data_IF_038823102125
#
_entry.id   IF_038823102125
#
_cell.length_a   1.000
_cell.length_b   1.000
_cell.length_c   1.000
_cell.angle_alpha   90.00
_cell.angle_beta   90.00
_cell.angle_gamma   90.00
#
_symmetry.space_group_name_H-M   'P 1'
#
loop_
_entity.id
_entity.type
_entity.pdbx_description
1 polymer ?
#
# COMPACT_ATOMS: atom_id res chain seq x y z
N UNK A 1 -14.84 109.37 -44.48
CA UNK A 1 -14.77 108.19 -44.60
C UNK A 1 -14.38 107.07 -43.40
N UNK A 2 -15.13 106.68 -43.07
CA UNK A 2 -14.86 105.17 -41.94
C UNK A 2 -14.62 104.36 -42.74
N UNK A 3 -13.88 103.55 -43.06
CA UNK A 3 -13.61 102.28 -43.15
C UNK A 3 -13.81 100.98 -42.22
N UNK A 4 -14.52 99.99 -42.59
CA UNK A 4 -14.93 98.99 -41.38
C UNK A 4 -13.52 98.31 -41.01
N UNK A 5 -13.16 98.06 -39.85
CA UNK A 5 -11.95 97.14 -39.32
C UNK A 5 -12.18 95.80 -39.81
N UNK A 6 -11.78 94.97 -40.64
CA UNK A 6 -12.49 93.64 -40.49
C UNK A 6 -11.68 93.02 -39.65
N UNK A 7 -12.09 92.55 -38.31
CA UNK A 7 -11.60 92.03 -37.34
C UNK A 7 -11.65 90.53 -37.30
N UNK A 8 -10.02 89.69 -37.92
CA UNK A 8 -10.54 88.27 -38.27
C UNK A 8 -10.16 87.91 -37.04
N UNK A 9 -11.12 87.49 -36.04
CA UNK A 9 -10.63 86.75 -34.92
C UNK A 9 -10.88 84.90 -35.23
N UNK A 10 -9.64 84.81 -34.89
CA UNK A 10 -9.40 82.97 -35.27
C UNK A 10 -9.77 82.59 -33.91
N UNK A 11 -11.04 81.84 -34.02
CA UNK A 11 -11.80 80.86 -33.34
C UNK A 11 -11.15 79.71 -33.10
N UNK A 12 -10.03 79.47 -32.51
CA UNK A 12 -9.37 78.44 -31.72
C UNK A 12 -10.11 77.57 -30.81
N UNK A 13 -10.48 76.05 -30.94
CA UNK A 13 -10.70 75.45 -29.93
C UNK A 13 -10.08 75.50 -28.55
N UNK A 14 -10.60 75.69 -27.22
CA UNK A 14 -9.88 75.56 -26.24
C UNK A 14 -9.07 74.72 -26.01
N UNK A 15 -7.82 75.28 -24.64
CA UNK A 15 -6.32 73.82 -24.36
C UNK A 15 -7.42 72.65 -23.48
N UNK A 16 -8.51 72.44 -22.73
CA UNK A 16 -9.03 71.07 -22.91
C UNK A 16 -10.61 71.19 -23.67
N UNK A 17 -10.67 69.72 -23.80
CA UNK A 17 -11.36 69.18 -24.68
C UNK A 17 -11.52 67.78 -24.38
N UNK A 18 -13.27 67.40 -24.37
CA UNK A 18 -13.74 66.32 -24.38
C UNK A 18 -13.05 65.22 -24.97
N UNK A 19 -12.63 65.12 -26.13
CA UNK A 19 -12.52 64.69 -27.08
C UNK A 19 -9.95 64.68 -27.20
N UNK A 20 -9.87 63.87 -27.29
CA UNK A 20 -8.34 63.95 -27.86
C UNK A 20 -7.98 65.09 -28.84
N UNK A 21 -7.48 66.13 -28.22
CA UNK A 21 -7.05 66.79 -29.24
C UNK A 21 -5.70 66.70 -30.44
N UNK A 22 -5.89 66.98 -31.35
CA UNK A 22 -4.69 66.96 -32.64
C UNK A 22 -3.42 67.41 -31.72
N UNK A 23 -2.42 66.81 -31.53
CA UNK A 23 -1.24 68.00 -31.25
C UNK A 23 -0.56 68.22 -32.45
N UNK A 24 0.09 69.71 -32.28
CA UNK A 24 1.39 69.81 -33.61
C UNK A 24 2.19 69.13 -33.67
N UNK A 25 2.07 69.56 -34.78
CA UNK A 25 3.06 68.77 -35.10
C UNK A 25 4.99 68.48 -34.58
N UNK A 26 5.15 69.03 -34.52
CA UNK A 26 6.26 69.45 -33.51
C UNK A 26 6.41 68.78 -32.32
N UNK A 27 5.03 68.82 -31.22
CA UNK A 27 4.90 68.15 -30.12
C UNK A 27 4.68 66.49 -30.34
N UNK A 28 4.01 66.06 -31.30
CA UNK A 28 4.16 64.74 -31.75
C UNK A 28 5.18 64.33 -32.14
N UNK A 29 6.39 64.71 -32.53
CA UNK A 29 7.48 64.34 -32.89
C UNK A 29 8.16 64.18 -31.69
N UNK A 30 7.93 65.48 -30.67
CA UNK A 30 8.95 65.60 -29.06
C UNK A 30 8.30 64.25 -28.54
N UNK A 31 6.83 63.82 -28.60
CA UNK A 31 6.70 62.88 -27.83
C UNK A 31 7.13 61.32 -28.47
N UNK A 32 6.85 61.48 -29.60
CA UNK A 32 7.76 59.90 -29.87
C UNK A 32 8.96 59.91 -29.78
N UNK A 33 10.13 61.20 -29.73
CA UNK A 33 11.51 60.88 -28.92
C UNK A 33 11.40 60.68 -27.75
N UNK A 34 10.29 61.04 -26.94
CA UNK A 34 10.58 60.90 -25.47
C UNK A 34 10.09 59.59 -25.28
N UNK A 35 9.77 58.41 -26.29
CA UNK A 35 8.99 57.59 -25.50
C UNK A 35 10.05 56.41 -24.63
N UNK A 36 9.58 56.22 -23.53
CA UNK A 36 10.28 55.37 -22.76
C UNK A 36 11.16 53.87 -23.76
N UNK A 37 12.30 53.82 -23.56
CA UNK A 37 12.76 52.57 -24.04
C UNK A 37 13.19 51.92 -23.08
N UNK A 38 12.82 50.82 -22.76
CA UNK A 38 13.57 50.10 -21.53
C UNK A 38 14.93 49.27 -21.96
N UNK A 39 15.79 49.04 -21.30
CA UNK A 39 16.98 48.35 -21.80
C UNK A 39 16.75 47.15 -21.64
N UNK A 40 17.67 46.92 -23.29
CA UNK A 40 17.19 45.03 -24.03
C UNK A 40 18.47 44.48 -23.40
N UNK A 41 18.77 43.82 -22.23
CA UNK A 41 19.27 42.77 -22.14
C UNK A 41 19.94 42.18 -22.85
N UNK A 42 21.34 41.93 -23.51
CA UNK A 42 21.86 40.78 -24.43
C UNK A 42 21.33 39.46 -24.84
N UNK A 43 21.15 39.14 -23.27
CA UNK A 43 21.23 37.67 -23.18
C UNK A 43 19.42 37.74 -22.29
N UNK A 44 18.38 37.16 -22.99
CA UNK A 44 16.90 37.15 -22.24
C UNK A 44 16.87 36.25 -20.61
N UNK A 45 16.41 36.98 -19.50
CA UNK A 45 16.48 36.40 -18.21
C UNK A 45 16.29 34.79 -18.40
N UNK A 46 15.04 34.31 -19.18
CA UNK A 46 14.70 32.96 -19.34
C UNK A 46 15.96 32.18 -20.08
N UNK A 47 16.61 32.48 -20.83
CA UNK A 47 18.36 31.88 -21.10
C UNK A 47 19.40 31.87 -19.99
N UNK A 48 19.28 32.40 -19.11
CA UNK A 48 19.70 32.04 -17.89
C UNK A 48 19.39 31.03 -16.89
N UNK A 49 20.47 30.50 -16.43
CA UNK A 49 20.19 29.64 -15.25
C UNK A 49 19.11 30.30 -14.27
N UNK A 50 17.98 29.38 -13.92
CA UNK A 50 17.32 30.01 -12.74
C UNK A 50 18.02 30.30 -11.35
N UNK A 51 18.47 31.24 -10.83
CA UNK A 51 19.12 31.32 -9.43
C UNK A 51 18.24 29.92 -8.75
N UNK A 52 19.07 29.27 -7.99
CA UNK A 52 18.71 28.38 -7.16
C UNK A 52 17.69 29.48 -6.08
N UNK A 53 16.60 28.52 -6.09
CA UNK A 53 15.47 28.74 -5.16
C UNK A 53 16.11 28.68 -3.75
N UNK A 54 15.45 29.47 -2.59
CA UNK A 54 15.94 29.37 -1.10
C UNK A 54 15.63 28.18 -1.14
N UNK A 55 16.12 27.11 -0.04
CA UNK A 55 15.79 26.05 0.20
C UNK A 55 14.96 26.12 1.23
N UNK A 56 13.60 25.96 0.81
CA UNK A 56 12.34 25.62 1.95
C UNK A 56 12.25 25.17 3.36
N UNK A 57 12.32 25.78 4.10
CA UNK A 57 12.44 25.28 5.93
C UNK A 57 11.34 23.97 5.62
N UNK A 58 11.51 23.21 6.67
CA UNK A 58 11.08 21.94 6.62
C UNK A 58 9.27 22.09 7.47
N UNK A 59 8.37 21.94 6.52
CA UNK A 59 6.79 22.56 7.07
C UNK A 59 6.98 21.48 8.33
N UNK A 60 6.33 21.77 9.33
CA UNK A 60 6.17 21.08 10.70
C UNK A 60 4.68 20.23 10.61
N UNK A 61 4.15 19.89 9.75
CA UNK A 61 2.88 19.26 8.96
C UNK A 61 3.76 17.98 8.47
N UNK A 62 4.73 18.28 7.45
CA UNK A 62 5.20 16.91 6.91
C UNK A 62 6.20 16.08 7.86
N UNK A 63 6.46 16.86 8.98
CA UNK A 63 7.39 16.40 10.58
C UNK A 63 6.52 15.63 11.09
N UNK A 64 5.67 15.92 10.97
CA UNK A 64 4.35 15.34 11.52
C UNK A 64 3.97 14.43 11.19
N UNK A 65 3.64 14.11 10.08
CA UNK A 65 3.61 12.93 9.19
C UNK A 65 4.68 11.98 8.60
N UNK A 66 5.53 12.17 9.11
CA UNK A 66 6.61 11.30 8.87
C UNK A 66 7.16 10.96 10.08
N UNK A 67 7.05 11.28 11.29
CA UNK A 67 6.68 10.22 12.81
C UNK A 67 5.58 9.54 12.51
N UNK A 68 4.09 9.82 11.92
CA UNK A 68 3.20 8.47 12.10
C UNK A 68 3.43 7.88 11.32
N UNK A 69 4.07 7.76 10.32
CA UNK A 69 4.91 6.81 9.18
C UNK A 69 5.55 5.66 10.41
N UNK A 70 6.79 6.17 10.39
CA UNK A 70 7.39 5.73 11.32
C UNK A 70 6.93 4.75 12.80
N UNK A 71 6.06 4.90 13.50
CA UNK A 71 5.67 4.95 14.69
C UNK A 71 4.28 3.88 13.88
N UNK A 72 3.64 3.83 12.41
CA UNK A 72 3.00 2.82 12.16
C UNK A 72 3.74 1.88 11.67
N UNK A 73 5.22 2.06 10.87
CA UNK A 73 5.68 0.84 10.63
C UNK A 73 6.62 0.15 12.10
N UNK A 74 7.20 0.69 13.10
CA UNK A 74 7.62 0.26 14.33
C UNK A 74 6.71 -0.59 15.20
N UNK A 75 5.31 0.34 15.09
CA UNK A 75 4.13 -0.75 15.92
C UNK A 75 3.21 -1.49 15.40
N UNK A 76 3.75 -2.07 13.97
CA UNK A 76 3.12 -3.28 13.33
C UNK A 76 3.89 -4.29 12.87
N UNK A 77 3.71 -5.26 13.03
CA UNK A 77 4.27 -6.65 12.67
C UNK A 77 3.72 -7.06 10.61
N UNK A 78 2.34 -6.43 10.46
CA UNK A 78 2.35 -6.60 9.23
C UNK A 78 1.81 -5.28 8.43
N UNK A 79 2.72 -5.36 7.64
CA UNK A 79 2.37 -3.91 6.89
C UNK A 79 2.22 -4.24 4.83
N UNK A 80 1.00 -4.37 4.71
CA UNK A 80 0.55 -4.40 2.93
C UNK A 80 0.55 -3.22 2.05
N UNK A 81 1.58 -2.96 1.08
CA UNK A 81 1.35 -2.19 0.21
C UNK A 81 0.10 -2.07 -0.93
N UNK A 82 -0.87 -1.36 -1.04
CA UNK A 82 -1.89 -1.93 -1.99
C UNK A 82 -2.08 -0.62 -2.68
N UNK A 83 -2.34 -1.09 -4.24
CA UNK A 83 -3.32 0.00 -5.08
C UNK A 83 -4.33 0.04 -5.27
N UNK A 84 -5.03 1.19 -4.95
CA UNK A 84 -6.59 0.99 -5.30
C UNK A 84 -6.78 1.93 -6.70
N UNK A 85 -7.72 0.97 -7.30
CA UNK A 85 -8.56 1.72 -8.51
C UNK A 85 -9.83 2.56 -7.52
N UNK A 86 -9.85 3.70 -9.26
CA UNK A 86 -11.15 4.34 -8.36
C UNK A 86 -12.55 3.51 -8.34
N UNK A 87 -12.81 3.64 -6.97
CA UNK A 87 -14.21 2.87 -6.55
C UNK A 87 -15.30 3.58 -5.35
N UNK A 88 -16.45 3.42 -5.41
CA UNK A 88 -17.09 4.70 -4.60
C UNK A 88 -17.01 4.25 -3.21
N UNK A 89 -17.48 5.30 -2.54
CA UNK A 89 -17.08 5.60 -1.16
C UNK A 89 -17.52 4.48 -0.16
N UNK A 90 -18.97 4.08 -0.40
CA UNK A 90 -19.62 2.81 0.53
C UNK A 90 -19.21 1.92 0.04
N UNK A 91 -18.37 1.26 -0.67
CA UNK A 91 -17.35 0.08 -1.39
C UNK A 91 -15.71 0.15 -0.46
N UNK A 92 -15.78 1.75 -0.18
CA UNK A 92 -14.70 1.65 0.46
C UNK A 92 -14.52 1.48 2.21
N UNK A 93 -15.88 2.41 2.46
CA UNK A 93 -16.38 2.22 4.12
C UNK A 93 -16.28 0.72 4.92
N UNK A 94 -16.95 -0.16 3.50
CA UNK A 94 -17.49 -1.57 3.69
C UNK A 94 -15.93 -2.46 3.62
N UNK A 95 -15.17 -2.20 2.84
CA UNK A 95 -13.80 -2.47 2.93
C UNK A 95 -13.52 -2.44 4.54
N UNK A 96 -13.21 -1.18 4.73
CA UNK A 96 -12.58 -0.67 6.20
C UNK A 96 -13.50 -1.66 7.18
N UNK A 97 -14.19 -1.44 7.01
CA UNK A 97 -15.19 -2.25 8.03
C UNK A 97 -15.23 -3.99 8.04
N UNK A 98 -15.09 -5.08 6.93
CA UNK A 98 -14.45 -6.14 7.11
C UNK A 98 -13.02 -5.80 7.75
N UNK A 99 -12.22 -5.26 6.94
CA UNK A 99 -10.38 -4.94 7.63
C UNK A 99 -10.43 -5.05 8.98
N UNK A 100 -11.35 -4.48 9.69
CA UNK A 100 -11.23 -3.55 11.09
C UNK A 100 -11.79 -4.78 12.16
N UNK A 101 -12.52 -5.76 11.21
CA UNK A 101 -13.46 -7.23 11.92
C UNK A 101 -11.89 -8.16 12.65
N UNK A 102 -10.72 -7.62 11.38
CA UNK A 102 -9.78 -8.59 12.01
C UNK A 102 -8.38 -8.22 12.35
N UNK A 103 -8.44 -6.92 12.63
CA UNK A 103 -7.23 -5.80 13.37
C UNK A 103 -6.67 -5.41 12.12
N UNK A 104 -7.09 -5.20 10.79
CA UNK A 104 -6.32 -4.84 10.08
C UNK A 104 -7.54 -3.07 9.82
N UNK A 105 -5.81 -2.20 10.21
CA UNK A 105 -6.08 -0.72 9.99
C UNK A 105 -5.79 -0.14 8.35
N UNK A 106 -6.70 0.51 7.58
CA UNK A 106 -6.47 1.15 6.38
C UNK A 106 -6.12 2.68 6.73
N UNK A 107 -4.92 2.96 6.32
CA UNK A 107 -4.12 3.72 6.18
C UNK A 107 -3.66 5.05 4.96
N UNK A 108 -4.35 5.95 4.40
CA UNK A 108 -3.98 6.26 3.37
C UNK A 108 -2.78 7.71 3.72
N UNK A 109 -1.55 7.18 3.05
CA UNK A 109 -0.89 8.34 3.56
C UNK A 109 0.18 8.93 2.01
N UNK A 110 0.83 10.11 2.15
CA UNK A 110 1.26 10.48 0.63
C UNK A 110 2.52 9.90 0.38
N UNK A 111 3.05 9.48 -0.68
CA UNK A 111 4.06 8.92 -1.43
C UNK A 111 4.97 9.41 -1.17
N UNK A 112 5.41 10.91 -1.05
CA UNK A 112 6.77 11.75 -1.01
C UNK A 112 6.95 11.73 0.47
N UNK A 113 6.48 11.32 1.24
CA UNK A 113 6.85 11.43 2.49
C UNK A 113 6.65 9.69 2.82
N UNK A 114 5.95 9.11 2.66
CA UNK A 114 6.63 7.38 3.06
C UNK A 114 7.75 7.41 2.17
N UNK A 115 8.42 8.07 0.88
CA UNK A 115 9.84 7.09 0.16
C UNK A 115 10.62 7.87 1.04
N UNK A 116 11.13 9.10 1.28
CA UNK A 116 11.63 10.22 2.63
C UNK A 116 11.88 9.07 3.80
N UNK A 117 11.08 8.30 4.46
CA UNK A 117 10.59 7.63 6.07
C UNK A 117 11.15 6.15 5.35
N UNK A 118 11.14 5.51 4.05
CA UNK A 118 11.77 4.36 3.61
C UNK A 118 13.23 4.65 2.96
N UNK A 119 13.36 5.28 2.28
CA UNK A 119 14.87 5.66 2.15
C UNK A 119 16.26 5.81 3.09
N UNK A 120 15.06 6.15 4.16
CA UNK A 120 15.87 5.74 5.82
C UNK A 120 15.81 4.81 6.46
N UNK A 121 15.09 3.99 6.04
CA UNK A 121 15.03 2.79 7.23
C UNK A 121 15.52 1.60 6.02
N UNK A 122 15.30 0.71 7.22
CA UNK A 122 15.50 -0.91 6.48
C UNK A 122 14.38 -1.33 5.42
N UNK A 123 13.81 -0.67 5.21
CA UNK A 123 12.70 -1.03 4.09
C UNK A 123 12.82 0.18 2.73
N UNK A 124 13.88 0.25 2.61
CA UNK A 124 14.64 0.64 1.13
C UNK A 124 13.90 -0.22 -0.37
N UNK A 125 13.62 -1.52 -0.45
CA UNK A 125 13.05 -2.04 -1.05
C UNK A 125 11.81 -1.92 -1.59
N UNK A 126 11.03 -1.55 -0.48
CA UNK A 126 9.69 -1.02 -0.72
C UNK A 126 9.26 0.37 -1.40
N UNK A 127 9.93 1.16 -1.46
CA UNK A 127 9.89 2.39 -2.01
C UNK A 127 9.61 2.18 -3.52
N UNK A 128 9.93 1.53 -4.85
CA UNK A 128 9.34 1.38 -6.19
C UNK A 128 7.75 1.23 -5.39
N UNK A 129 7.27 0.44 -4.84
CA UNK A 129 5.88 0.29 -4.67
C UNK A 129 5.32 1.58 -4.47
N UNK A 130 5.02 2.91 -4.16
CA UNK A 130 4.70 3.19 -3.74
C UNK A 130 5.00 4.74 -4.92
N UNK A 131 4.05 4.04 -6.23
CA UNK A 131 3.65 4.70 -7.34
C UNK A 131 2.21 5.05 -7.57
N UNK A 132 1.65 6.04 -8.13
CA UNK A 132 0.27 6.24 -7.92
C UNK A 132 -0.10 6.34 -6.95
N UNK A 133 -2.02 5.42 -6.75
CA UNK A 133 -2.73 5.72 -5.58
C UNK A 133 -2.57 4.56 -4.70
N UNK A 134 -1.65 4.99 -3.68
CA UNK A 134 -1.58 3.80 -2.52
C UNK A 134 -2.24 3.63 -0.99
N UNK A 135 -2.31 2.98 -0.83
CA UNK A 135 -3.08 2.64 0.87
C UNK A 135 -2.11 1.30 1.68
N UNK A 136 -2.11 1.19 2.71
CA UNK A 136 -1.19 0.75 3.76
C UNK A 136 -2.51 0.31 4.42
N UNK A 137 -2.64 -1.42 4.71
CA UNK A 137 -2.99 -1.88 5.33
C UNK A 137 -2.08 -2.69 6.58
N UNK A 138 -2.14 -2.33 7.75
CA UNK A 138 -1.39 -2.03 8.98
C UNK A 138 -2.40 -3.02 9.95
N UNK A 139 -1.37 -3.72 9.98
CA UNK A 139 -2.15 -4.81 11.50
C UNK A 139 -0.94 -5.06 12.33
N UNK A 140 -1.01 -5.47 13.47
CA UNK A 140 -0.53 -5.54 14.98
C UNK A 140 -0.32 -7.41 14.81
N UNK A 141 -0.88 -7.88 14.28
CA UNK A 141 -1.11 -9.37 13.93
C UNK A 141 -0.98 -9.91 12.34
N UNK A 142 -0.21 -11.38 12.46
CA UNK A 142 0.12 -11.57 10.67
C UNK A 142 -1.07 -12.44 10.52
N UNK A 143 -2.30 -11.59 10.07
CA UNK A 143 -3.23 -11.96 9.46
C UNK A 143 -3.84 -11.79 8.29
N UNK A 144 -2.48 -12.36 7.35
CA UNK A 144 -2.38 -12.47 5.80
C UNK A 144 -3.61 -13.39 4.81
N UNK A 145 -4.33 -14.64 5.76
CA UNK A 145 -5.63 -15.13 4.57
C UNK A 145 -6.71 -14.45 5.04
N UNK A 146 -6.89 -13.56 5.88
CA UNK A 146 -8.38 -13.05 6.48
C UNK A 146 -8.46 -11.64 5.46
N UNK A 147 -6.70 -11.38 5.20
CA UNK A 147 -6.32 -10.00 4.39
C UNK A 147 -6.84 -10.57 2.90
N UNK A 148 -6.03 -11.23 2.70
CA UNK A 148 -6.40 -12.04 1.48
C UNK A 148 -7.95 -12.55 1.01
N UNK A 149 -8.84 -12.89 1.80
CA UNK A 149 -9.74 -13.22 1.86
C UNK A 149 -11.04 -11.75 1.44
N UNK A 150 -10.62 -10.92 1.80
CA UNK A 150 -11.24 -9.55 2.09
C UNK A 150 -11.24 -8.77 0.69
N UNK A 151 -9.97 -8.79 0.10
CA UNK A 151 -9.15 -8.50 -0.89
C UNK A 151 -9.87 -8.98 -2.27
N UNK A 152 -9.90 -10.66 -2.26
CA UNK A 152 -10.36 -10.75 -3.28
C UNK A 152 -12.33 -10.77 -3.51
N UNK A 153 -12.65 -10.26 -3.01
CA UNK A 153 -14.20 -9.36 -2.62
C UNK A 153 -14.33 -8.32 -3.31
N UNK A 154 -13.22 -7.72 -3.36
CA UNK A 154 -12.83 -6.17 -4.08
C UNK A 154 -11.44 -6.06 -5.20
N UNK A 155 -11.96 -6.41 -6.19
CA UNK A 155 -10.81 -6.48 -6.97
C UNK A 155 -10.49 -4.95 -7.16
N UNK A 156 -10.77 -4.07 -7.28
CA UNK A 156 -9.98 -2.33 -7.27
C UNK A 156 -9.47 -2.43 -6.33
N UNK A 157 -8.77 -2.69 -5.76
CA UNK A 157 -7.97 -3.06 -4.66
C UNK A 157 -6.66 -4.04 -4.90
N UNK A 158 -5.62 -3.43 -5.23
CA UNK A 158 -4.48 -4.87 -5.87
C UNK A 158 -3.62 -5.14 -4.45
N UNK A 159 -3.43 -5.93 -4.41
CA UNK A 159 -1.72 -6.12 -3.45
C UNK A 159 -1.07 -6.10 -4.49
N UNK A 160 0.15 -5.18 -4.38
CA UNK A 160 1.78 -5.13 -4.41
C UNK A 160 2.81 -6.11 -3.97
N UNK A 161 2.86 -5.90 -2.73
CA UNK A 161 4.05 -6.35 -1.76
C UNK A 161 3.26 -6.55 -0.60
N UNK A 162 3.92 -7.02 0.54
CA UNK A 162 3.64 -6.79 2.24
C UNK A 162 5.46 -7.12 2.89
N UNK A 163 5.23 -5.80 3.71
CA UNK A 163 5.82 -6.51 4.70
C UNK A 163 5.68 -7.22 6.05
N UNK A 164 6.08 -8.58 6.40
CA UNK A 164 5.27 -8.88 7.45
C UNK A 164 7.01 -9.63 8.39
N UNK A 165 7.06 -9.24 9.68
CA UNK A 165 8.20 -9.50 10.47
C UNK A 165 9.14 -8.68 9.97
N UNK A 166 9.66 -7.96 9.10
CA UNK A 166 10.93 -7.06 9.03
C UNK A 166 10.99 -8.24 7.34
N UNK A 167 10.32 -9.21 6.56
CA UNK A 167 10.93 -9.79 5.68
C UNK A 167 9.94 -9.25 4.34
N UNK A 168 10.35 -9.02 3.43
CA UNK A 168 9.53 -8.37 2.01
C UNK A 168 9.11 -9.97 1.35
N UNK A 169 7.80 -9.28 1.14
CA UNK A 169 7.03 -10.31 0.39
C UNK A 169 6.26 -9.68 -0.70
N UNK A 170 6.52 -10.60 -1.96
CA UNK A 170 5.76 -10.24 -3.06
C UNK A 170 4.42 -10.94 -2.91
N UNK A 171 3.45 -10.24 -3.93
CA UNK A 171 2.00 -11.26 -3.93
C UNK A 171 1.59 -12.24 -3.63
N UNK A 172 2.80 -13.03 -4.41
CA UNK A 172 3.01 -14.66 -4.64
C UNK A 172 3.52 -15.05 -3.27
N UNK A 173 3.98 -14.56 -2.82
CA UNK A 173 5.21 -14.59 -1.42
C UNK A 173 3.71 -14.40 -0.33
N UNK A 174 3.01 -13.71 -0.19
CA UNK A 174 2.05 -12.97 0.53
C UNK A 174 1.09 -14.34 0.31
N UNK A 175 0.82 -14.80 -0.66
CA UNK A 175 -0.68 -15.86 -1.58
C UNK A 175 -0.19 -17.44 -0.60
N UNK A 176 1.39 -17.60 -0.41
CA UNK A 176 2.20 -18.91 0.24
C UNK A 176 1.85 -19.05 1.23
N UNK A 177 2.39 -17.81 2.04
CA UNK A 177 2.17 -17.71 3.62
C UNK A 177 0.91 -17.95 3.99
N UNK A 178 -0.46 -17.10 3.25
CA UNK A 178 -1.50 -17.15 4.01
C UNK A 178 -2.40 -19.15 3.54
N UNK A 179 -1.59 -19.89 2.81
CA UNK A 179 -1.72 -21.02 2.78
C UNK A 179 -1.12 -22.27 3.94
N UNK A 180 0.12 -21.25 4.72
CA UNK A 180 0.85 -21.57 5.49
C UNK A 180 -0.21 -22.48 6.86
N UNK A 181 -0.02 -22.93 7.58
CA UNK A 181 -0.66 -23.34 9.32
C UNK A 181 -0.52 -22.21 9.59
N UNK A 182 -1.18 -21.71 11.38
CA UNK A 182 -0.78 -20.55 12.11
C UNK A 182 0.75 -21.49 12.59
N UNK A 183 1.48 -20.30 13.34
CA UNK A 183 2.77 -20.65 13.88
C UNK A 183 3.08 -21.73 14.99
N UNK A 184 2.24 -22.02 15.47
CA UNK A 184 1.57 -23.12 16.98
C UNK A 184 1.39 -24.49 15.99
N UNK A 185 0.88 -24.90 15.09
CA UNK A 185 0.51 -25.95 14.17
C UNK A 185 1.85 -25.87 13.92
N UNK A 186 2.47 -24.95 13.04
CA UNK A 186 3.75 -25.31 12.43
C UNK A 186 4.99 -25.89 12.97
N UNK A 187 4.67 -25.07 14.31
CA UNK A 187 5.60 -25.85 15.15
C UNK A 187 5.28 -27.12 15.95
N UNK A 188 4.09 -27.80 16.15
CA UNK A 188 3.45 -28.94 16.32
C UNK A 188 4.03 -29.61 14.96
N UNK A 189 3.88 -29.34 14.33
CA UNK A 189 4.56 -30.32 13.06
C UNK A 189 5.61 -30.77 13.25
N UNK A 190 6.93 -29.16 13.53
CA UNK A 190 8.49 -29.73 13.37
C UNK A 190 8.48 -31.28 14.45
N UNK A 191 7.63 -30.73 15.63
CA UNK A 191 7.82 -31.47 17.16
C UNK A 191 7.70 -32.54 16.70
N UNK A 192 6.15 -33.35 15.95
CA UNK A 192 5.68 -34.43 16.34
C UNK A 192 6.65 -35.15 14.44
N UNK A 193 7.45 -34.28 13.47
CA UNK A 193 8.08 -34.59 12.74
C UNK A 193 9.49 -35.41 13.19
N UNK A 194 10.08 -34.97 14.49
CA UNK A 194 11.16 -34.81 15.01
C UNK A 194 10.85 -36.34 15.71
N UNK A 195 9.48 -36.57 16.70
CA UNK A 195 8.88 -37.69 16.86
C UNK A 195 8.92 -38.56 16.41
N UNK A 196 8.39 -38.27 14.62
CA UNK A 196 8.53 -39.51 14.21
C UNK A 196 9.58 -40.14 13.97
N UNK A 197 10.66 -39.88 13.75
CA UNK A 197 11.66 -40.67 13.58
C UNK A 197 12.73 -41.52 15.18
N UNK A 198 12.17 -41.26 15.85
CA UNK A 198 12.44 -42.45 17.58
C UNK A 198 11.19 -43.33 17.03
N UNK A 199 10.06 -42.85 16.95
CA UNK A 199 8.61 -43.93 16.55
C UNK A 199 8.76 -44.80 15.60
N UNK A 200 9.40 -44.42 14.72
CA UNK A 200 9.81 -45.46 13.47
C UNK A 200 10.90 -46.53 14.12
N UNK A 201 11.57 -46.36 14.81
CA UNK A 201 13.15 -47.09 14.88
C UNK A 201 12.04 -47.70 16.25
N UNK A 202 11.31 -47.44 17.49
CA UNK A 202 10.69 -48.58 17.98
C UNK A 202 9.75 -49.12 17.54
N UNK A 203 9.03 -48.57 16.33
CA UNK A 203 7.99 -49.42 15.45
C UNK A 203 8.71 -50.92 15.03
N UNK A 204 9.90 -50.95 14.24
CA UNK A 204 10.71 -51.88 13.71
C UNK A 204 10.64 -52.73 14.53
N UNK A 205 11.10 -52.17 15.93
CA UNK A 205 11.96 -53.43 16.97
C UNK A 205 10.66 -53.57 17.54
N UNK A 206 9.55 -52.49 18.06
CA UNK A 206 8.16 -53.71 18.39
C UNK A 206 7.97 -54.63 17.25
N UNK A 207 8.16 -54.70 16.64
CA UNK A 207 7.25 -55.71 15.27
C UNK A 207 7.23 -57.61 15.64
N UNK A 208 8.68 -57.65 16.13
CA UNK A 208 8.84 -58.95 16.65
C UNK A 208 8.00 -59.70 17.80
N UNK A 209 8.20 -58.62 18.96
CA UNK A 209 6.83 -58.63 20.46
C UNK A 209 5.59 -59.18 20.01
N UNK A 210 5.65 -58.34 19.09
CA UNK A 210 3.81 -57.87 18.65
C UNK A 210 3.32 -59.10 18.08
N UNK A 211 4.24 -60.11 17.11
CA UNK A 211 3.88 -61.24 16.34
C UNK A 211 4.02 -62.36 17.12
N UNK A 212 4.99 -62.87 18.08
CA UNK A 212 4.90 -63.52 19.10
C UNK A 212 3.62 -63.32 20.13
N UNK A 213 2.79 -61.71 20.40
CA UNK A 213 1.79 -62.22 21.24
C UNK A 213 0.43 -62.18 20.46
N UNK A 214 0.65 -61.83 19.24
CA UNK A 214 -0.51 -62.07 18.22
C UNK A 214 -0.64 -63.93 17.86
N UNK A 215 0.48 -64.74 18.26
CA UNK A 215 0.75 -66.45 17.64
C UNK A 215 0.01 -67.26 19.19
N UNK A 216 0.28 -66.60 19.87
CA UNK A 216 -0.11 -67.23 21.23
C UNK A 216 -1.41 -67.00 22.03
N UNK A 217 -1.93 -65.28 21.53
CA UNK A 217 -3.37 -65.17 21.62
C UNK A 217 -4.25 -66.35 20.11
N UNK A 218 -3.57 -66.76 19.18
CA UNK A 218 -4.29 -67.52 18.12
C UNK A 218 -4.58 -68.90 18.75
N UNK A 219 -3.41 -69.64 19.15
CA UNK A 219 -2.64 -70.61 19.96
C UNK A 219 -3.94 -70.41 21.29
N UNK A 220 -4.03 -69.51 22.11
CA UNK A 220 -5.23 -69.64 23.14
C UNK A 220 -6.76 -70.09 22.67
N UNK A 221 -7.06 -69.27 21.43
CA UNK A 221 -8.37 -69.17 20.90
C UNK A 221 -8.64 -70.68 20.29
N UNK A 222 -7.43 -71.70 19.78
CA UNK A 222 -7.42 -72.58 18.92
C UNK A 222 -8.13 -73.61 19.83
N UNK A 223 -6.95 -73.31 21.43
CA UNK A 223 -7.58 -74.62 22.68
C UNK A 223 -8.91 -74.75 22.86
N UNK A 224 -9.69 -73.31 22.92
CA UNK A 224 -10.60 -72.97 23.53
C UNK A 224 -11.78 -73.46 22.64
N UNK A 225 -11.84 -73.37 20.80
CA UNK A 225 -12.33 -74.05 19.88
C UNK A 225 -12.33 -75.61 20.28
N UNK A 226 -10.93 -75.94 20.75
CA UNK A 226 -10.88 -77.68 20.24
C UNK A 226 -11.91 -78.09 21.94
N UNK A 227 -11.65 -77.45 23.06
CA UNK A 227 -12.81 -77.63 24.26
C UNK A 227 -13.90 -77.48 24.30
N UNK A 228 -14.98 -77.27 22.57
CA UNK A 228 -16.07 -77.59 22.28
C UNK A 228 -15.89 -78.60 21.05
N UNK A 229 -16.19 -80.04 21.53
CA UNK A 229 -16.32 -81.08 20.32
C UNK A 229 -17.72 -81.36 21.12
N UNK A 230 -18.85 -80.80 20.57
CA UNK A 230 -20.31 -81.76 19.96
C UNK A 230 -20.80 -81.88 20.96
N UNK A 231 -21.87 -81.29 21.40
CA UNK A 231 -23.52 -81.80 21.58
C UNK A 231 -23.94 -82.41 20.55
N UNK A 232 -24.28 -83.88 21.15
CA UNK A 232 -24.70 -84.59 20.28
C UNK A 232 -26.41 -84.07 19.63
N UNK A 233 -26.88 -85.32 18.28
CA UNK A 233 -28.03 -84.85 17.74
C UNK A 233 -28.62 -85.80 19.09
N UNK A 234 -29.88 -85.07 19.34
CA UNK A 234 -30.68 -86.36 19.98
C UNK A 234 -31.82 -86.51 19.02
N UNK A 235 -31.17 -87.96 18.34
CA UNK A 235 -32.49 -88.97 17.72
C UNK A 235 -33.77 -88.90 18.34
N UNK A 236 -34.92 -89.09 17.51
CA UNK A 236 -35.98 -88.98 17.56
C UNK A 236 -36.43 -90.36 17.82
N UNK A 237 -37.60 -90.63 19.04
CA UNK A 237 -38.05 -91.90 19.37
C UNK A 237 -38.77 -92.30 20.45
N UNK A 238 -40.02 -92.12 20.08
CA UNK A 238 -41.46 -93.04 20.62
C UNK A 238 -41.57 -93.06 22.28
#
# INVERSE_FOLDING_TARGET
GWVPALQLARRGSKAVTRHWKAMHFQREKLLAVTEYVPPRPAVPPRCLPRPAQPTHQEDGYERLLRRQVQEVFQSSRMVAVCQYNSMPDEDMATMRHYLRKHNIEVKFVLNEIVRSVLEQSKYRNLVPLFVCRNILLVSPETRAKEMLRVLKGIPQVNLLGACIDDTILSRQGVENFARLPPLEASQGQTVGALALLPSQTSSLLQRGPWLLTALLDEHIRRLRDTETPGEPPQEQGT
#
